data_IF_754388576296
#
_entry.id   IF_754388576296
#
_cell.length_a   1.000
_cell.length_b   1.000
_cell.length_c   1.000
_cell.angle_alpha   90.00
_cell.angle_beta   90.00
_cell.angle_gamma   90.00
#
_symmetry.space_group_name_H-M   'P 1'
#
loop_
_entity.id
_entity.type
_entity.pdbx_description
1 polymer ?
#
# COMPACT_ATOMS: atom_id res chain seq x y z
N UNK A 1 34.89 15.90 12.13
CA UNK A 1 34.51 14.54 12.19
C UNK A 1 33.02 15.14 11.76
N UNK A 2 32.26 15.57 10.71
CA UNK A 2 30.93 15.30 10.06
C UNK A 2 29.76 14.56 10.22
N UNK A 3 29.07 14.74 10.76
CA UNK A 3 27.60 13.77 11.95
C UNK A 3 27.10 13.64 10.36
N UNK A 4 26.77 12.66 10.10
CA UNK A 4 26.10 11.69 8.59
C UNK A 4 24.24 12.05 8.63
N UNK A 5 24.20 12.80 9.43
CA UNK A 5 22.81 12.72 10.04
C UNK A 5 22.48 14.00 9.35
N UNK A 6 22.89 15.11 9.44
CA UNK A 6 23.06 16.47 8.82
C UNK A 6 22.39 16.52 7.24
N UNK A 7 21.46 16.57 6.75
CA UNK A 7 20.93 16.39 5.66
C UNK A 7 21.38 18.33 4.99
N UNK A 8 21.69 18.09 3.88
CA UNK A 8 22.33 19.45 2.81
C UNK A 8 21.06 20.14 3.27
N UNK A 9 21.40 21.89 3.90
CA UNK A 9 20.68 23.12 3.87
C UNK A 9 19.76 23.14 5.04
N UNK A 10 20.09 22.81 6.39
CA UNK A 10 19.20 22.82 7.54
C UNK A 10 17.98 22.59 7.75
N UNK A 11 17.44 21.77 7.02
CA UNK A 11 16.03 21.35 6.95
C UNK A 11 15.98 20.11 8.04
N UNK A 12 16.23 20.14 9.22
CA UNK A 12 15.67 18.93 10.39
C UNK A 12 14.67 18.45 10.14
N UNK A 13 13.93 17.52 9.09
CA UNK A 13 13.00 16.68 9.47
C UNK A 13 12.96 16.12 10.86
N UNK A 14 11.81 16.71 11.87
CA UNK A 14 12.11 16.39 12.90
C UNK A 14 11.24 14.56 13.18
N UNK A 15 11.87 13.67 13.81
CA UNK A 15 10.83 12.17 14.04
C UNK A 15 9.83 12.47 14.33
N UNK A 16 9.83 13.48 15.71
CA UNK A 16 8.92 13.68 16.48
C UNK A 16 7.68 14.33 15.59
N UNK A 17 7.88 14.85 14.39
CA UNK A 17 6.80 15.14 13.40
C UNK A 17 5.86 14.03 13.01
N UNK A 18 6.95 12.98 12.10
CA UNK A 18 6.80 11.73 11.49
C UNK A 18 5.90 11.19 12.47
N UNK A 19 6.43 11.04 13.80
CA UNK A 19 5.74 9.93 14.86
C UNK A 19 4.60 10.57 15.04
N UNK A 20 4.28 12.19 15.68
CA UNK A 20 3.11 12.34 15.82
C UNK A 20 1.89 12.77 14.76
N UNK A 21 2.59 12.37 13.74
CA UNK A 21 1.48 11.88 12.11
C UNK A 21 0.95 10.66 11.83
N UNK A 22 1.85 9.56 12.69
CA UNK A 22 1.94 8.49 12.20
C UNK A 22 0.87 7.44 13.60
N UNK A 23 1.70 8.29 14.44
CA UNK A 23 1.26 7.43 15.77
C UNK A 23 -0.52 8.15 16.50
N UNK A 24 -1.21 7.39 16.75
CA UNK A 24 -1.96 7.71 18.07
C UNK A 24 -3.17 7.22 17.68
N UNK A 25 -3.24 6.36 18.66
CA UNK A 25 -4.89 5.63 19.62
C UNK A 25 -5.67 6.02 20.08
N UNK A 26 -5.64 7.65 20.18
CA UNK A 26 -6.75 8.36 20.83
C UNK A 26 -7.98 8.85 20.26
N UNK A 27 -7.71 9.16 18.74
CA UNK A 27 -8.65 9.06 17.76
C UNK A 27 -9.18 8.26 16.86
N UNK A 28 -9.38 6.77 16.97
CA UNK A 28 -9.88 6.38 15.98
C UNK A 28 -11.07 5.84 16.66
N UNK A 29 -12.33 6.11 15.79
CA UNK A 29 -13.36 4.77 16.70
C UNK A 29 -13.16 3.94 17.63
N UNK A 30 -14.31 3.50 18.73
CA UNK A 30 -13.61 2.38 19.18
C UNK A 30 -13.79 1.18 18.51
N UNK A 31 -14.52 1.43 17.58
CA UNK A 31 -14.42 0.00 16.48
C UNK A 31 -12.73 -0.18 16.09
N UNK A 32 -11.68 0.57 16.00
CA UNK A 32 -10.86 1.17 14.87
C UNK A 32 -9.42 0.91 16.27
N UNK A 33 -9.61 1.49 17.25
CA UNK A 33 -9.24 1.60 18.57
C UNK A 33 -8.34 -0.11 18.78
N UNK A 34 -9.20 -0.70 18.45
CA UNK A 34 -8.66 -2.26 18.62
C UNK A 34 -7.64 -2.80 18.12
N UNK A 35 -7.62 -2.41 16.28
CA UNK A 35 -6.93 -3.24 15.52
C UNK A 35 -5.74 -2.37 15.00
N UNK A 36 -4.76 -3.05 14.90
CA UNK A 36 -3.30 -3.45 14.67
C UNK A 36 -3.01 -2.26 13.26
N UNK A 37 -2.07 -1.30 13.11
CA UNK A 37 -1.66 -0.60 11.97
C UNK A 37 -2.13 -1.35 10.87
N UNK A 38 -1.65 -2.94 11.05
CA UNK A 38 -1.31 -3.93 9.48
C UNK A 38 -3.07 -4.33 9.38
N UNK A 39 -3.81 -3.93 10.92
CA UNK A 39 -5.60 -4.61 10.62
C UNK A 39 -6.02 -3.50 9.99
N UNK A 40 -6.29 -2.41 10.38
CA UNK A 40 -6.48 -1.01 9.47
C UNK A 40 -6.57 -0.82 8.32
N UNK A 41 -5.01 -0.83 7.99
CA UNK A 41 -3.82 -0.93 6.70
C UNK A 41 -5.33 -1.81 5.81
N UNK A 42 -5.20 -3.47 6.40
CA UNK A 42 -5.83 -4.46 4.97
C UNK A 42 -7.00 -4.13 5.57
N UNK A 43 -8.11 -3.58 6.02
CA UNK A 43 -9.21 -3.26 5.84
C UNK A 43 -9.51 -2.11 4.80
N UNK A 44 -8.40 -0.89 4.57
CA UNK A 44 -8.21 -0.18 3.50
C UNK A 44 -8.27 -0.79 2.46
N UNK A 45 -7.08 -1.67 1.98
CA UNK A 45 -6.40 -1.94 0.85
C UNK A 45 -8.00 -2.83 0.56
N UNK A 46 -8.70 -3.57 1.34
CA UNK A 46 -9.77 -4.99 1.00
C UNK A 46 -11.31 -3.54 0.86
N UNK A 47 -11.21 -2.09 1.20
CA UNK A 47 -11.93 -1.30 0.67
C UNK A 47 -12.16 -1.18 -0.94
N UNK A 48 -10.99 -1.45 -0.85
CA UNK A 48 -10.31 -0.85 -2.80
C UNK A 48 -10.39 -1.64 -3.79
N UNK A 49 -10.33 -2.94 -3.21
CA UNK A 49 -9.63 -4.02 -3.56
C UNK A 49 -10.07 -5.65 -3.07
N UNK A 50 -11.58 -5.49 -3.20
CA UNK A 50 -12.18 -6.68 -2.65
C UNK A 50 -11.95 -8.04 -3.42
N UNK A 51 -11.75 -9.17 -2.49
CA UNK A 51 -11.43 -10.33 -2.77
C UNK A 51 -10.04 -10.72 -2.90
N UNK A 52 -8.89 -10.00 -2.70
CA UNK A 52 -7.82 -10.61 -3.06
C UNK A 52 -7.39 -11.66 -1.59
N UNK A 53 -6.20 -12.30 -2.22
CA UNK A 53 -5.76 -13.80 -1.29
C UNK A 53 -5.33 -13.00 -0.08
N UNK A 54 -5.26 -13.69 0.95
CA UNK A 54 -4.65 -13.93 2.74
C UNK A 54 -2.89 -13.28 2.22
N UNK A 55 -2.49 -13.92 1.40
CA UNK A 55 -0.86 -13.74 0.79
C UNK A 55 -0.60 -12.20 0.39
N UNK A 56 -1.53 -12.16 -0.61
CA UNK A 56 -1.48 -10.50 -1.17
C UNK A 56 -1.53 -9.77 -0.32
N UNK A 57 -2.78 -10.04 0.14
CA UNK A 57 -3.27 -9.18 1.42
C UNK A 57 -1.84 -8.85 2.58
N UNK A 58 -1.34 -9.82 2.68
CA UNK A 58 -0.20 -9.87 3.67
C UNK A 58 1.00 -9.24 3.30
N UNK A 59 1.55 -9.06 1.51
CA UNK A 59 2.29 -8.57 1.18
C UNK A 59 2.17 -7.12 1.05
N UNK A 60 0.79 -6.73 0.27
CA UNK A 60 1.01 -5.15 0.84
C UNK A 60 0.76 -4.36 1.93
N UNK A 61 0.41 -5.20 3.19
CA UNK A 61 0.59 -4.71 4.37
C UNK A 61 2.17 -4.52 5.43
N UNK A 62 3.22 -5.47 4.84
CA UNK A 62 4.08 -5.97 4.59
C UNK A 62 4.37 -7.04 6.31
N UNK A 63 3.28 -7.84 5.95
CA UNK A 63 3.73 -8.73 6.67
C UNK A 63 3.85 -10.16 6.25
N UNK A 64 4.53 -11.28 7.53
CA UNK A 64 4.70 -12.59 6.89
C UNK A 64 3.54 -13.43 6.50
N UNK A 65 3.21 -14.48 5.86
CA UNK A 65 2.12 -15.23 5.55
C UNK A 65 1.57 -15.76 6.54
N UNK A 66 2.81 -16.40 8.02
CA UNK A 66 2.16 -16.54 8.96
C UNK A 66 1.02 -15.33 10.29
N UNK A 67 2.03 -14.35 9.81
CA UNK A 67 1.39 -12.77 10.29
C UNK A 67 -0.39 -12.29 9.86
N UNK A 68 -0.17 -13.01 8.57
CA UNK A 68 -1.27 -12.11 7.36
C UNK A 68 -2.31 -12.87 8.03
N UNK A 69 -1.94 -14.65 7.99
CA UNK A 69 -3.27 -15.68 8.29
C UNK A 69 -3.96 -15.10 9.79
N UNK A 70 -2.88 -14.39 10.56
CA UNK A 70 -3.12 -14.39 12.13
C UNK A 70 -4.21 -13.22 12.04
N UNK A 71 -3.75 -12.15 11.49
CA UNK A 71 -4.31 -11.17 11.32
C UNK A 71 -5.66 -10.96 10.55
N UNK A 72 -6.07 -11.79 9.68
CA UNK A 72 -7.19 -11.83 8.86
C UNK A 72 -8.31 -13.27 9.85
N UNK A 73 -7.60 -13.92 10.71
CA UNK A 73 -8.27 -14.36 11.47
C UNK A 73 -8.45 -13.58 12.65
N UNK A 74 -8.77 -12.44 13.27
CA UNK A 74 -8.43 -11.02 13.61
C UNK A 74 -9.61 -10.67 13.43
N UNK A 75 -9.68 -10.44 11.82
CA UNK A 75 -10.57 -9.32 11.47
C UNK A 75 -11.75 -10.13 11.22
N UNK A 76 -11.49 -11.29 11.01
CA UNK A 76 -13.42 -12.68 10.81
C UNK A 76 -13.93 -12.30 12.07
N UNK A 77 -13.02 -12.77 13.34
CA UNK A 77 -13.45 -12.93 14.52
C UNK A 77 -14.18 -11.47 14.90
N UNK A 78 -13.90 -10.75 14.58
CA UNK A 78 -14.64 -8.97 14.88
C UNK A 78 -15.45 -8.78 13.44
N UNK A 79 -15.81 -9.72 12.42
CA UNK A 79 -16.65 -9.53 11.88
C UNK A 79 -16.98 -8.55 10.63
N UNK A 80 -15.31 -8.41 10.58
CA UNK A 80 -15.10 -7.03 9.81
C UNK A 80 -14.85 -7.78 8.53
N UNK A 81 -14.57 -8.82 8.18
CA UNK A 81 -14.23 -9.64 7.18
C UNK A 81 -14.37 -11.07 6.64
N UNK A 82 -14.72 -11.61 5.94
CA UNK A 82 -15.53 -12.82 5.60
C UNK A 82 -14.62 -13.00 4.44
N UNK A 83 -13.87 -14.71 4.37
CA UNK A 83 -13.35 -15.19 3.60
C UNK A 83 -14.67 -16.26 2.52
N UNK A 84 -14.08 -15.77 1.41
CA UNK A 84 -15.35 -16.77 0.08
C UNK A 84 -14.54 -17.72 -0.67
N UNK A 85 -15.15 -18.53 -1.20
CA UNK A 85 -14.55 -19.44 -1.96
C UNK A 85 -15.06 -18.88 -3.18
N UNK A 86 -14.08 -18.00 -4.30
CA UNK A 86 -14.00 -17.53 -6.11
C UNK A 86 -13.97 -19.09 -6.69
N UNK A 87 -14.04 -19.00 -7.99
CA UNK A 87 -13.74 -19.62 -9.04
C UNK A 87 -12.65 -20.79 -8.88
N UNK A 88 -12.91 -22.25 -8.53
CA UNK A 88 -11.56 -22.98 -8.33
C UNK A 88 -11.42 -22.92 -6.76
N UNK A 89 -10.27 -23.31 -6.53
CA UNK A 89 -9.93 -23.43 -4.87
C UNK A 89 -9.42 -22.02 -4.20
N UNK A 90 -9.18 -21.05 -5.00
CA UNK A 90 -9.17 -20.23 -4.73
C UNK A 90 -9.80 -19.03 -3.72
N UNK A 91 -9.24 -18.59 -2.55
CA UNK A 91 -10.08 -18.27 -1.75
C UNK A 91 -9.97 -16.92 -1.13
N UNK A 92 -11.03 -15.86 -1.44
CA UNK A 92 -10.61 -14.24 -1.42
C UNK A 92 -10.95 -13.98 -0.34
N UNK A 93 -10.18 -12.86 0.64
CA UNK A 93 -11.07 -11.94 1.86
C UNK A 93 -11.57 -11.17 1.52
N UNK A 94 -13.13 -11.21 1.67
CA UNK A 94 -13.79 -9.72 1.06
C UNK A 94 -14.65 -9.04 2.47
N UNK A 95 -14.38 -7.76 2.60
CA UNK A 95 -14.96 -6.62 3.84
C UNK A 95 -16.63 -7.13 4.07
N UNK A 96 -16.98 -7.29 5.07
CA UNK A 96 -18.47 -7.19 5.55
C UNK A 96 -18.92 -5.32 5.20
N UNK A 97 -20.00 -5.37 5.36
CA UNK A 97 -20.82 -4.38 5.54
C UNK A 97 -20.70 -3.41 6.96
N UNK A 98 -20.08 -4.05 7.80
CA UNK A 98 -19.14 -3.61 9.35
C UNK A 98 -17.72 -3.15 8.77
N UNK A 99 -16.94 -4.06 8.19
CA UNK A 99 -15.69 -3.71 7.97
C UNK A 99 -15.57 -2.67 6.86
N UNK A 100 -16.33 -2.51 5.80
CA UNK A 100 -16.60 -1.09 4.85
C UNK A 100 -16.85 0.24 5.59
N UNK A 101 -17.63 0.15 6.83
CA UNK A 101 -17.91 1.41 7.71
C UNK A 101 -16.47 1.37 8.40
N UNK A 102 -16.25 0.78 8.97
CA UNK A 102 -15.21 0.72 9.43
C UNK A 102 -13.89 1.48 8.64
N UNK A 103 -13.49 0.82 7.76
CA UNK A 103 -12.57 1.51 6.74
C UNK A 103 -12.52 2.68 6.31
N UNK A 104 -14.37 3.47 6.17
CA UNK A 104 -14.45 4.73 5.51
C UNK A 104 -14.09 5.37 7.47
N UNK A 105 -14.28 5.00 8.37
CA UNK A 105 -14.14 6.25 9.18
C UNK A 105 -12.54 5.87 9.82
N UNK A 106 -12.00 4.47 9.49
CA UNK A 106 -10.16 5.05 9.35
C UNK A 106 -9.90 5.87 8.73
N UNK A 107 -10.34 6.09 7.14
CA UNK A 107 -9.92 7.20 6.51
C UNK A 107 -10.71 8.58 6.84
N UNK A 108 -11.71 9.05 7.11
CA UNK A 108 -12.42 9.70 7.52
C UNK A 108 -11.28 10.76 8.97
N UNK A 109 -10.90 9.82 9.75
CA UNK A 109 -10.19 10.11 11.18
C UNK A 109 -8.84 10.42 10.63
N UNK A 110 -8.19 10.11 9.41
CA UNK A 110 -6.95 9.73 9.30
C UNK A 110 -6.78 11.29 8.29
N UNK A 111 -8.14 11.94 7.17
CA UNK A 111 -7.80 12.72 6.63
C UNK A 111 -7.97 14.10 7.56
N UNK A 112 -9.22 14.56 8.72
CA UNK A 112 -9.08 15.10 9.67
C UNK A 112 -8.35 15.34 10.42
N UNK A 113 -7.21 14.20 10.44
CA UNK A 113 -6.22 14.86 11.22
C UNK A 113 -5.17 15.33 10.59
N UNK A 114 -4.58 15.05 9.13
CA UNK A 114 -3.91 15.93 8.30
C UNK A 114 -4.30 17.00 8.16
N UNK A 115 -6.18 17.44 7.83
CA UNK A 115 -6.43 18.96 7.56
C UNK A 115 -5.83 19.54 9.29
N UNK A 116 -6.50 18.80 10.46
CA UNK A 116 -6.34 20.03 11.42
C UNK A 116 -4.74 20.11 11.48
N UNK A 117 -3.61 18.87 11.18
CA UNK A 117 -2.72 20.06 11.27
C UNK A 117 -1.68 20.99 10.48
N UNK A 118 -2.79 20.97 8.90
CA UNK A 118 -2.44 22.14 7.90
C UNK A 118 -3.26 23.27 8.58
N UNK A 119 -4.15 23.26 9.57
CA UNK A 119 -5.43 24.87 9.67
C UNK A 119 -4.43 25.85 10.34
N UNK A 120 -3.01 25.41 10.60
CA UNK A 120 -2.04 26.63 10.95
C UNK A 120 -1.45 27.22 10.21
N UNK A 121 -1.42 26.57 8.33
CA UNK A 121 -0.69 27.72 7.46
C UNK A 121 -1.89 28.06 6.68
N UNK A 122 -1.18 28.90 6.16
CA UNK A 122 -1.80 29.61 5.13
C UNK A 122 -2.00 29.25 3.93
N UNK A 123 -2.98 29.42 2.79
CA UNK A 123 -3.01 28.99 1.43
C UNK A 123 -1.95 28.69 0.76
N UNK A 124 -1.21 30.04 0.70
CA UNK A 124 0.20 29.68 0.16
C UNK A 124 1.43 28.63 0.32
N UNK A 125 1.47 28.44 2.14
CA UNK A 125 2.40 27.64 2.37
C UNK A 125 1.66 26.22 2.71
N UNK A 126 0.31 26.01 2.32
CA UNK A 126 -0.43 24.54 1.87
C UNK A 126 -0.07 24.19 0.68
N UNK A 127 0.21 25.24 -0.45
CA UNK A 127 0.58 24.73 -1.77
C UNK A 127 2.07 24.65 -1.52
N UNK A 128 2.92 25.33 -1.38
CA UNK A 128 4.55 25.31 -1.12
C UNK A 128 4.50 23.69 -0.21
N UNK A 129 4.34 23.44 0.69
CA UNK A 129 4.41 22.40 1.55
C UNK A 129 3.85 21.00 0.69
N UNK A 130 2.56 21.20 -0.28
CA UNK A 130 2.16 20.20 -1.36
C UNK A 130 3.32 19.64 -2.03
N UNK A 131 3.81 21.00 -2.67
CA UNK A 131 5.02 21.04 -3.87
C UNK A 131 6.05 20.30 -3.29
N UNK A 132 6.66 20.53 -2.56
CA UNK A 132 7.75 19.87 -1.52
C UNK A 132 7.37 18.34 -0.78
N UNK A 133 6.27 18.25 -0.47
CA UNK A 133 6.10 16.54 -0.37
C UNK A 133 6.37 15.85 -1.78
N UNK A 134 5.40 16.77 -2.37
CA UNK A 134 5.83 16.06 -4.20
C UNK A 134 7.08 15.50 -4.46
N UNK A 135 7.94 16.45 -4.26
CA UNK A 135 9.44 15.81 -4.66
C UNK A 135 9.88 15.01 -4.01
N UNK A 136 9.53 14.98 -2.77
CA UNK A 136 10.60 14.03 -1.86
C UNK A 136 9.39 12.79 -1.99
N UNK A 137 7.92 12.74 -2.08
CA UNK A 137 7.32 11.21 -2.65
C UNK A 137 8.25 10.71 -4.06
N UNK A 138 8.30 11.42 -4.53
CA UNK A 138 8.87 10.82 -6.00
C UNK A 138 10.55 10.01 -5.88
N UNK A 139 11.34 11.30 -5.32
CA UNK A 139 12.62 10.19 -4.50
C UNK A 139 12.61 9.25 -3.81
N UNK A 140 11.55 8.53 -2.52
CA UNK A 140 10.95 7.70 -2.19
C UNK A 140 11.07 6.62 -2.77
N UNK A 141 9.75 6.98 -4.00
CA UNK A 141 9.51 6.29 -4.88
C UNK A 141 10.33 5.41 -5.70
N UNK A 142 11.56 6.31 -6.19
CA UNK A 142 12.51 5.56 -6.89
C UNK A 142 13.24 4.52 -6.34
N UNK A 143 13.67 4.60 -4.85
CA UNK A 143 14.01 4.18 -3.77
C UNK A 143 13.28 2.81 -3.21
N UNK A 144 12.17 2.27 -2.86
CA UNK A 144 11.25 1.61 -2.22
C UNK A 144 10.56 1.02 -2.87
N UNK A 145 10.25 1.35 -4.22
CA UNK A 145 9.82 0.05 -5.19
C UNK A 145 8.85 -0.75 -4.76
N UNK A 146 7.97 -0.04 -4.29
CA UNK A 146 6.73 -0.80 -3.99
C UNK A 146 5.68 0.38 -2.94
N UNK A 147 4.68 1.04 -3.97
CA UNK A 147 3.66 1.52 -4.23
C UNK A 147 2.62 1.21 -3.33
N UNK A 148 2.29 -0.33 -3.06
CA UNK A 148 1.38 -0.81 -2.92
C UNK A 148 1.99 -0.61 -1.16
N UNK A 149 3.05 -0.70 -0.51
CA UNK A 149 3.35 -0.20 0.66
C UNK A 149 3.12 0.82 1.51
N UNK A 150 3.19 1.65 0.07
CA UNK A 150 2.98 3.33 0.23
C UNK A 150 2.09 3.95 0.53
N UNK A 151 1.31 3.37 -0.74
CA UNK A 151 -0.31 3.81 -0.64
C UNK A 151 -1.58 2.57 0.33
N UNK A 152 -0.69 2.09 1.21
CA UNK A 152 -1.67 1.08 2.17
C UNK A 152 -2.44 1.66 2.58
N UNK A 153 -2.30 3.17 3.52
CA UNK A 153 -3.19 3.80 4.38
C UNK A 153 -4.23 4.93 3.50
N UNK A 154 -3.93 4.73 2.10
CA UNK A 154 -4.78 5.91 1.48
C UNK A 154 -5.88 5.84 0.78
N UNK A 155 -6.58 6.69 0.97
CA UNK A 155 -8.23 6.12 0.33
C UNK A 155 -7.69 5.95 -1.83
N UNK A 156 -7.35 4.88 -2.43
CA UNK A 156 -6.91 4.43 -3.66
C UNK A 156 -8.39 5.44 -4.12
N UNK A 157 -9.60 5.01 -3.83
CA UNK A 157 -10.60 5.34 -4.63
C UNK A 157 -11.06 6.81 -4.83
N UNK A 158 -10.62 7.60 -3.95
CA UNK A 158 -10.68 9.15 -3.78
C UNK A 158 -9.09 9.69 -4.38
N UNK A 159 -7.99 8.72 -4.78
CA UNK A 159 -6.65 9.17 -5.16
C UNK A 159 -7.24 10.18 -6.64
N UNK A 160 -6.87 11.33 -7.03
CA UNK A 160 -7.05 11.86 -8.10
C UNK A 160 -8.86 12.66 -8.34
N UNK A 161 -9.24 13.20 -7.66
CA UNK A 161 -10.43 13.46 -7.82
C UNK A 161 -10.95 14.72 -8.26
N UNK A 162 -9.72 15.33 -8.89
CA UNK A 162 -9.43 16.75 -9.55
C UNK A 162 -8.95 16.71 -10.77
N UNK A 163 -8.26 15.65 -10.95
CA UNK A 163 -7.06 15.39 -12.05
C UNK A 163 -5.64 15.70 -11.76
N UNK A 164 -5.55 15.83 -10.58
CA UNK A 164 -4.63 16.40 -9.80
C UNK A 164 -3.91 14.56 -9.67
N UNK A 165 -2.95 14.45 -10.62
CA UNK A 165 -2.39 13.07 -10.28
C UNK A 165 -1.26 13.07 -8.93
N UNK A 166 -1.34 11.76 -8.40
CA UNK A 166 -1.23 11.90 -7.13
C UNK A 166 0.37 11.01 -7.45
N UNK A 167 1.70 11.80 -7.36
CA UNK A 167 3.29 11.34 -7.34
C UNK A 167 3.07 9.76 -7.31
N UNK A 168 2.65 9.22 -6.46
CA UNK A 168 2.86 8.42 -6.00
C UNK A 168 2.20 6.79 -6.65
N UNK A 169 0.90 7.19 -7.58
CA UNK A 169 0.40 6.54 -8.42
C UNK A 169 0.81 6.83 -9.68
N UNK A 170 1.14 8.09 -10.16
CA UNK A 170 1.58 8.71 -11.38
C UNK A 170 2.98 7.45 -11.07
N UNK A 171 4.14 6.87 -10.67
CA UNK A 171 5.14 6.51 -10.06
C UNK A 171 5.11 5.07 -10.68
N UNK A 172 3.54 4.71 -9.90
CA UNK A 172 3.63 3.01 -9.73
C UNK A 172 3.17 2.76 -11.31
N UNK A 173 2.56 3.69 -12.00
CA UNK A 173 1.57 3.18 -13.47
C UNK A 173 2.88 3.32 -14.76
N UNK A 174 3.95 4.67 -14.18
CA UNK A 174 4.94 4.40 -14.85
C UNK A 174 5.76 3.23 -15.06
N UNK A 175 6.05 2.73 -13.77
CA UNK A 175 6.80 1.11 -13.47
C UNK A 175 6.05 0.37 -14.07
N UNK A 176 4.77 0.43 -14.18
CA UNK A 176 4.05 -1.14 -14.62
C UNK A 176 4.13 -0.79 -16.22
N UNK A 177 4.02 0.65 -16.83
CA UNK A 177 3.96 0.36 -17.96
C UNK A 177 5.86 -0.15 -18.66
N UNK A 178 6.16 0.63 -18.20
CA UNK A 178 7.90 0.16 -18.40
C UNK A 178 8.39 -1.80 -18.10
N UNK A 179 7.31 -2.24 -16.90
CA UNK A 179 7.62 -3.81 -17.18
C UNK A 179 6.81 -4.05 -18.08
N UNK A 180 5.77 -3.75 -18.80
CA UNK A 180 4.91 -4.30 -19.71
C UNK A 180 5.12 -3.68 -20.79
N UNK A 181 6.12 -3.02 -21.34
CA UNK A 181 6.79 -2.36 -22.22
C UNK A 181 8.36 -3.48 -22.67
N UNK A 182 8.77 -4.00 -21.81
CA UNK A 182 10.04 -4.77 -21.79
C UNK A 182 9.71 -6.37 -22.83
N UNK A 183 10.24 -6.51 -23.56
CA UNK A 183 9.72 -7.57 -24.45
C UNK A 183 10.02 -8.73 -23.51
N UNK A 184 9.72 -9.62 -22.97
CA UNK A 184 10.07 -10.93 -21.95
C UNK A 184 9.28 -11.70 -23.69
N UNK A 185 10.42 -12.27 -24.09
CA UNK A 185 9.99 -13.34 -25.30
C UNK A 185 11.37 -13.68 -26.24
N UNK A 186 12.56 -13.77 -26.11
CA UNK A 186 13.62 -14.36 -26.76
C UNK A 186 13.07 -16.09 -26.39
N UNK A 187 11.96 -16.98 -27.11
CA UNK A 187 11.88 -18.53 -26.78
C UNK A 187 11.33 -18.57 -28.12
N UNK A 188 12.75 -19.01 -29.26
CA UNK A 188 12.46 -19.90 -30.52
C UNK A 188 14.64 -20.10 -30.12
N UNK A 189 14.30 -21.68 -30.50
CA UNK A 189 13.63 -23.22 -30.52
C UNK A 189 14.20 -24.26 -30.01
N UNK A 190 13.87 -25.07 -29.24
CA UNK A 190 14.71 -26.11 -29.31
C UNK A 190 13.67 -26.97 -30.24
N UNK A 191 14.56 -27.85 -31.01
CA UNK A 191 13.69 -28.60 -32.26
C UNK A 191 14.74 -29.73 -31.60
N UNK A 192 14.21 -30.78 -31.13
CA UNK A 192 14.34 -31.95 -30.43
C UNK A 192 13.91 -32.94 -31.61
N UNK A 193 14.31 -34.13 -32.57
CA UNK A 193 13.76 -35.10 -33.43
C UNK A 193 15.09 -35.78 -34.25
N UNK A 194 15.55 -36.35 -34.21
CA UNK A 194 15.17 -38.11 -34.06
C UNK A 194 16.26 -38.84 -34.05
N UNK A 195 15.69 -40.00 -33.83
CA UNK A 195 16.20 -41.25 -33.01
C UNK A 195 17.02 -41.91 -34.80
N UNK A 196 18.27 -42.57 -34.10
CA UNK A 196 18.36 -43.69 -34.71
C UNK A 196 19.26 -44.61 -33.73
N UNK A 197 18.43 -45.99 -33.72
CA UNK A 197 18.46 -47.42 -32.87
C UNK A 197 19.91 -47.73 -33.70
N UNK A 198 20.74 -48.92 -32.79
CA UNK A 198 21.55 -49.99 -33.01
C UNK A 198 23.04 -49.90 -33.73
N UNK A 199 23.64 -50.19 -33.37
CA UNK A 199 24.22 -52.04 -32.98
C UNK A 199 25.73 -52.12 -32.33
N UNK A 200 25.70 -53.51 -32.09
CA UNK A 200 26.50 -54.49 -31.60
C UNK A 200 27.91 -53.73 -32.00
N UNK A 201 29.45 -54.01 -30.30
CA UNK A 201 30.24 -54.31 -30.39
C UNK A 201 31.22 -53.92 -29.10
#
# INVERSE_FOLDING_TARGET
MSDPLTPPGGASAHPATALAITDDPLGAPAAASRLSMSAAAALIVLRADPGVSVTELGRRVGLTQSAAVRMVDGLEREALVERRRTVGNWTGVHPTGKGRRTAGQLLVSRTSRLTGVLDGLGDTEVRDLGALLAKLLDGLCQGSGSADRMCRLCDRAACAPDGVECPVGAADRAATRAAAGSPAGSAAGSAAGDEARTDHG
#
